data_IF_195036903212
#
_entry.id   IF_195036903212
#
_cell.length_a   1.000
_cell.length_b   1.000
_cell.length_c   1.000
_cell.angle_alpha   90.00
_cell.angle_beta   90.00
_cell.angle_gamma   90.00
#
_symmetry.space_group_name_H-M   'P 1'
#
loop_
_entity.id
_entity.type
_entity.pdbx_description
1 polymer ?
#
# COMPACT_ATOMS: atom_id res chain seq x y z
N UNK A 1 8.19 1.92 5.12
CA UNK A 1 6.85 1.55 5.25
C UNK A 1 5.35 2.46 6.13
N UNK A 2 5.81 1.96 7.03
CA UNK A 2 5.06 2.10 8.58
C UNK A 2 5.08 3.51 8.65
N UNK A 3 6.01 4.21 8.60
CA UNK A 3 6.30 5.56 8.38
C UNK A 3 5.28 6.65 7.54
N UNK A 4 5.37 6.16 6.35
CA UNK A 4 4.27 6.66 4.90
C UNK A 4 3.17 6.29 5.12
N UNK A 5 2.56 5.18 5.54
CA UNK A 5 1.34 4.47 5.99
C UNK A 5 0.10 4.72 7.10
N UNK A 6 1.36 5.13 8.07
CA UNK A 6 0.39 6.06 9.75
C UNK A 6 -0.48 7.95 9.11
N UNK A 7 0.42 8.49 8.55
CA UNK A 7 -0.15 9.62 8.26
C UNK A 7 -2.13 9.61 7.52
N UNK A 8 -2.15 8.36 6.86
CA UNK A 8 -3.07 8.23 5.71
C UNK A 8 -3.85 7.28 6.71
N UNK A 9 -3.86 7.01 8.10
CA UNK A 9 -4.42 5.47 8.75
C UNK A 9 -4.62 4.35 8.24
N UNK A 10 -3.36 3.87 7.41
CA UNK A 10 -3.34 2.95 6.34
C UNK A 10 -2.60 1.87 7.22
N UNK A 11 -1.32 2.36 8.39
CA UNK A 11 -1.36 1.24 8.94
C UNK A 11 -1.59 0.32 9.85
N UNK A 12 -3.01 1.22 10.29
CA UNK A 12 -3.99 0.08 11.55
C UNK A 12 -4.60 -0.66 10.35
N UNK A 13 -5.13 -0.16 9.01
CA UNK A 13 -6.01 -1.37 8.35
C UNK A 13 -4.57 -2.38 7.97
N UNK A 14 -3.70 -2.51 7.65
CA UNK A 14 -2.61 -3.28 7.41
C UNK A 14 -2.27 -4.09 8.92
N UNK A 15 -2.40 -3.34 10.00
CA UNK A 15 -2.40 -4.43 11.37
C UNK A 15 -3.43 -4.95 11.51
N UNK A 16 -4.61 -4.43 11.76
CA UNK A 16 -5.93 -5.35 12.19
C UNK A 16 -7.14 -5.61 11.26
N UNK A 17 -6.70 -5.18 9.58
CA UNK A 17 -7.36 -5.89 8.70
C UNK A 17 -8.84 -5.96 9.04
N UNK A 18 -9.32 -5.23 9.46
CA UNK A 18 -10.94 -4.87 10.06
C UNK A 18 -11.67 -4.09 8.67
N UNK A 19 -12.57 -4.53 8.24
CA UNK A 19 -13.92 -3.98 7.61
C UNK A 19 -14.58 -2.93 8.21
N UNK A 20 -14.92 -1.94 7.18
CA UNK A 20 -15.50 -1.10 7.65
C UNK A 20 -16.54 -1.39 8.43
N UNK A 21 -16.91 -0.70 9.35
CA UNK A 21 -18.33 -1.22 9.74
C UNK A 21 -19.95 -0.96 8.82
N UNK A 22 -20.52 -1.37 8.34
CA UNK A 22 -21.69 -1.48 7.70
C UNK A 22 -22.42 0.01 7.84
N UNK A 23 -22.92 0.77 7.02
CA UNK A 23 -23.64 2.11 6.83
C UNK A 23 -24.94 1.26 7.58
N UNK A 24 -25.46 2.41 8.43
CA UNK A 24 -26.76 2.38 9.31
C UNK A 24 -28.05 2.33 8.01
N UNK A 25 -29.14 2.37 7.78
CA UNK A 25 -30.21 2.29 7.56
C UNK A 25 -30.79 3.73 6.54
N UNK A 26 -30.54 4.71 7.12
CA UNK A 26 -30.68 5.41 6.73
C UNK A 26 -29.83 6.84 6.89
N UNK A 27 -28.18 6.71 6.23
CA UNK A 27 -27.23 7.70 6.37
C UNK A 27 -27.10 8.86 5.75
N UNK A 28 -26.65 9.23 6.21
CA UNK A 28 -26.43 11.19 5.56
C UNK A 28 -25.41 11.03 4.60
N UNK A 29 -25.12 11.81 3.55
CA UNK A 29 -24.23 11.82 2.68
C UNK A 29 -22.68 12.20 3.11
N UNK A 30 -22.51 12.42 4.23
CA UNK A 30 -20.93 12.80 5.07
C UNK A 30 -20.84 11.69 5.18
N UNK A 31 -21.28 10.43 5.88
CA UNK A 31 -21.78 9.09 6.13
C UNK A 31 -21.02 8.19 5.18
N UNK A 32 -22.05 8.46 4.12
CA UNK A 32 -22.02 7.72 2.99
C UNK A 32 -20.47 7.85 2.55
N UNK A 33 -19.51 8.79 2.03
CA UNK A 33 -18.66 9.23 1.41
C UNK A 33 -17.51 8.86 2.61
N UNK A 34 -17.42 8.94 4.27
CA UNK A 34 -16.67 8.82 4.57
C UNK A 34 -16.40 7.13 5.10
N UNK A 35 -17.74 6.60 4.42
CA UNK A 35 -17.61 4.87 5.01
C UNK A 35 -17.13 4.34 3.15
N UNK A 36 -17.53 4.79 2.45
CA UNK A 36 -16.41 4.71 0.98
C UNK A 36 -14.73 5.27 0.96
N UNK A 37 -14.55 6.26 1.68
CA UNK A 37 -13.54 6.39 1.73
C UNK A 37 -12.95 5.37 2.85
N UNK A 38 -13.04 5.13 3.66
CA UNK A 38 -12.87 3.68 4.82
C UNK A 38 -12.60 2.42 3.80
N UNK A 39 -13.70 2.25 2.95
CA UNK A 39 -13.89 1.56 2.00
C UNK A 39 -12.52 1.01 1.48
N UNK A 40 -11.94 2.26 0.76
CA UNK A 40 -11.02 2.44 -0.19
C UNK A 40 -9.59 2.48 0.82
N UNK A 41 -9.47 2.77 2.12
CA UNK A 41 -8.07 2.43 3.03
C UNK A 41 -7.54 1.49 2.39
N UNK A 42 -8.32 0.20 2.70
CA UNK A 42 -7.50 -1.42 2.11
C UNK A 42 -7.05 -1.58 1.05
N UNK A 43 -7.60 -1.01 -0.42
CA UNK A 43 -6.88 -1.25 -1.74
C UNK A 43 -5.48 -0.42 -1.28
N UNK A 44 -5.52 0.97 -1.01
CA UNK A 44 -4.81 1.82 -1.07
C UNK A 44 -3.56 1.15 -0.18
N UNK A 45 -3.50 0.84 0.76
CA UNK A 45 -2.34 0.29 1.87
C UNK A 45 -1.59 -0.48 0.70
N UNK A 46 -2.75 -1.45 -0.06
CA UNK A 46 -2.25 -2.93 -0.77
C UNK A 46 -1.25 -2.31 -1.73
N UNK A 47 -1.40 -1.21 -2.97
CA UNK A 47 -1.02 -0.15 -3.53
C UNK A 47 0.40 0.11 -3.08
N UNK A 48 0.42 0.78 -2.22
CA UNK A 48 1.71 1.35 -1.45
C UNK A 48 2.80 -0.02 -0.98
N UNK A 49 2.15 -1.14 -0.54
CA UNK A 49 3.22 -2.03 -0.26
C UNK A 49 3.70 -2.51 -1.52
N UNK A 50 2.77 -3.21 -2.82
CA UNK A 50 2.95 -3.47 -3.58
C UNK A 50 4.25 -2.75 -4.66
N UNK A 51 3.65 -1.17 -4.49
CA UNK A 51 4.50 -0.62 -5.60
C UNK A 51 5.90 -0.31 -4.48
N UNK A 52 6.18 -0.07 -3.56
CA UNK A 52 7.38 -0.09 -2.82
C UNK A 52 8.23 -1.54 -2.93
N UNK A 53 7.63 -3.24 -2.76
CA UNK A 53 8.35 -3.84 -3.06
C UNK A 53 8.55 -4.16 -4.94
N UNK A 54 7.38 -3.76 -5.51
CA UNK A 54 7.92 -3.64 -6.94
C UNK A 54 9.11 -2.88 -7.45
N UNK A 55 9.48 -1.83 -6.57
CA UNK A 55 10.35 -0.99 -6.92
C UNK A 55 11.33 -1.63 -6.36
N UNK A 56 11.97 -2.20 -5.06
CA UNK A 56 12.87 -2.86 -4.72
C UNK A 56 13.65 -3.85 -5.59
N UNK A 57 12.98 -4.85 -5.99
CA UNK A 57 12.89 -6.04 -6.94
C UNK A 57 13.34 -5.78 -7.76
N UNK A 58 12.92 -4.50 -8.53
CA UNK A 58 13.23 -3.58 -9.47
C UNK A 58 14.95 -3.15 -10.24
N UNK A 59 14.77 -2.94 -8.42
CA UNK A 59 16.20 -2.01 -8.44
C UNK A 59 17.39 -3.11 -8.32
N UNK A 60 16.58 -4.29 -7.28
CA UNK A 60 17.29 -5.03 -7.44
C UNK A 60 18.34 -5.95 -8.58
N UNK A 61 16.95 -6.20 -9.53
CA UNK A 61 17.01 -6.73 -10.81
C UNK A 61 18.36 -6.14 -11.72
N UNK A 62 18.09 -4.99 -11.77
CA UNK A 62 18.95 -3.88 -12.70
C UNK A 62 20.40 -3.75 -12.00
N UNK A 63 20.26 -3.70 -10.62
CA UNK A 63 21.67 -4.34 -10.14
C UNK A 63 22.57 -5.87 -10.06
N UNK A 64 21.77 -6.53 -10.51
CA UNK A 64 22.21 -7.43 -10.72
C UNK A 64 22.60 -7.80 -12.09
N UNK A 65 21.84 -7.48 -13.24
CA UNK A 65 22.69 -7.42 -14.44
C UNK A 65 23.74 -6.25 -14.41
N UNK A 66 23.73 -5.43 -13.89
CA UNK A 66 25.12 -4.68 -14.03
C UNK A 66 26.56 -5.01 -13.29
N UNK A 67 26.12 -5.90 -12.69
CA UNK A 67 27.29 -6.99 -11.56
C UNK A 67 27.76 -7.71 -12.66
N UNK A 68 26.81 -8.77 -13.12
CA UNK A 68 26.91 -9.99 -14.37
C UNK A 68 28.07 -9.02 -15.33
N UNK A 69 27.72 -7.94 -16.08
CA UNK A 69 28.63 -7.30 -16.87
C UNK A 69 29.40 -6.97 -16.56
N UNK A 70 29.71 -6.09 -15.38
CA UNK A 70 31.37 -6.00 -14.67
C UNK A 70 32.51 -7.19 -14.08
N UNK A 71 31.64 -8.35 -14.48
CA UNK A 71 33.07 -9.85 -14.35
C UNK A 71 33.48 -10.40 -15.50
N UNK A 72 32.81 -9.70 -16.72
CA UNK A 72 32.99 -10.08 -17.88
C UNK A 72 34.36 -9.57 -18.74
N UNK A 73 35.52 -8.84 -17.74
CA UNK A 73 36.62 -8.03 -17.80
C UNK A 73 37.59 -8.56 -16.99
N UNK A 74 37.56 -9.29 -16.60
CA UNK A 74 39.20 -9.58 -15.65
C UNK A 74 39.50 -11.15 -16.41
#
# INVERSE_FOLDING_TARGET
MKVYLRPQSLWDVVENDVDPPALRANPTLAQIKKHEEGLAKTPKALACLHSALSDVIFTRIIACDSNRSGQAKR
#
